data_IF_217203808621
#
_entry.id   IF_217203808621
#
_cell.length_a   1.000
_cell.length_b   1.000
_cell.length_c   1.000
_cell.angle_alpha   90.00
_cell.angle_beta   90.00
_cell.angle_gamma   90.00
#
_symmetry.space_group_name_H-M   'P 1'
#
loop_
_entity.id
_entity.type
_entity.pdbx_description
1 polymer ?
#
# COMPACT_ATOMS: atom_id res chain seq x y z
N UNK A 1 -5.97 34.48 16.02
CA UNK A 1 -6.19 33.46 16.31
C UNK A 1 -5.81 32.22 14.93
N UNK A 2 -5.34 31.20 15.63
CA UNK A 2 -4.82 30.29 14.71
C UNK A 2 -6.13 29.50 14.06
N UNK A 3 -6.34 29.16 12.90
CA UNK A 3 -7.59 28.49 12.31
C UNK A 3 -7.57 27.23 12.19
N UNK A 4 -8.37 26.58 13.01
CA UNK A 4 -8.17 25.13 12.50
C UNK A 4 -8.57 24.63 11.76
N UNK A 5 -7.92 23.67 10.67
CA UNK A 5 -8.36 23.01 9.33
C UNK A 5 -8.37 21.75 10.12
N UNK A 6 -9.83 21.34 9.64
CA UNK A 6 -10.34 19.91 9.42
C UNK A 6 -10.20 18.77 8.43
N UNK A 7 -9.40 18.43 8.28
CA UNK A 7 -9.06 17.62 7.09
C UNK A 7 -9.72 16.81 7.24
N UNK A 8 -10.47 15.70 5.96
CA UNK A 8 -11.77 14.57 5.73
C UNK A 8 -11.18 13.54 4.94
N UNK A 9 -10.62 12.52 5.66
CA UNK A 9 -10.38 11.04 4.98
C UNK A 9 -11.72 10.76 4.28
N UNK A 10 -11.01 10.16 3.21
CA UNK A 10 -11.77 9.06 2.48
C UNK A 10 -11.05 8.06 2.53
N UNK A 11 -12.09 6.16 2.34
CA UNK A 11 -11.75 4.66 1.80
C UNK A 11 -10.88 5.27 0.81
N UNK A 12 -10.03 5.06 0.08
CA UNK A 12 -8.75 4.56 -0.95
C UNK A 12 -9.06 3.05 -1.58
N UNK A 13 -8.65 2.24 -0.53
CA UNK A 13 -8.95 1.05 -1.34
C UNK A 13 -9.43 0.25 0.61
N UNK A 14 -10.43 -0.61 -0.36
CA UNK A 14 -11.17 -2.03 1.17
C UNK A 14 -10.72 -3.43 0.64
N UNK A 15 -11.37 -4.17 1.45
CA UNK A 15 -11.42 -5.54 0.96
C UNK A 15 -10.04 -6.62 1.25
N UNK A 16 -9.32 -5.93 1.94
CA UNK A 16 -7.93 -6.12 2.16
C UNK A 16 -7.93 -7.49 3.40
N UNK A 17 -7.24 -8.41 3.38
CA UNK A 17 -7.43 -9.28 4.29
C UNK A 17 -6.27 -8.81 5.80
N UNK A 18 -5.20 -8.99 5.58
CA UNK A 18 -3.82 -7.74 6.58
C UNK A 18 -3.21 -7.14 6.06
N UNK A 19 -3.02 -6.13 5.41
CA UNK A 19 -2.47 -4.78 4.69
C UNK A 19 -1.16 -4.54 6.10
N UNK A 20 -0.43 -4.37 5.14
CA UNK A 20 0.97 -3.97 5.98
C UNK A 20 1.94 -3.71 4.92
N UNK A 21 3.36 -2.93 5.48
CA UNK A 21 4.51 -2.40 5.25
C UNK A 21 4.02 -1.24 3.96
N UNK A 22 2.76 -0.39 4.20
CA UNK A 22 3.03 0.70 3.08
C UNK A 22 4.44 1.74 2.98
N UNK A 23 4.39 1.62 1.63
CA UNK A 23 5.39 2.84 1.42
C UNK A 23 5.71 3.20 -0.17
N UNK A 24 5.33 4.81 -0.09
CA UNK A 24 5.38 5.29 -1.27
C UNK A 24 6.67 5.62 -2.26
N UNK A 25 6.09 5.10 -3.46
CA UNK A 25 6.87 5.18 -4.44
C UNK A 25 6.73 4.83 -6.18
N UNK A 26 7.16 5.78 -6.70
CA UNK A 26 6.67 5.86 -8.34
C UNK A 26 5.10 6.54 -8.47
N UNK A 27 4.58 7.01 -7.94
CA UNK A 27 3.36 7.59 -8.01
C UNK A 27 2.26 6.97 -7.53
N UNK A 28 2.26 5.57 -6.90
CA UNK A 28 1.32 4.83 -5.90
C UNK A 28 2.09 4.23 -4.51
N UNK A 29 1.15 3.89 -4.10
CA UNK A 29 0.97 3.36 -3.10
C UNK A 29 1.87 1.65 -2.46
N UNK A 30 2.82 0.84 -2.22
CA UNK A 30 3.13 -0.42 -2.59
C UNK A 30 2.85 -0.38 -0.78
N UNK A 31 2.40 -2.02 -0.93
CA UNK A 31 1.81 -2.46 0.71
C UNK A 31 1.88 -4.13 0.29
N UNK A 32 1.76 -4.97 1.95
CA UNK A 32 1.94 -6.40 1.55
C UNK A 32 0.63 -6.82 2.30
N UNK A 33 -0.46 -7.44 1.57
CA UNK A 33 -1.28 -8.15 2.28
C UNK A 33 -1.07 -9.21 2.35
N UNK A 34 -0.82 -9.37 4.08
CA UNK A 34 0.13 -10.92 4.81
C UNK A 34 -0.91 -12.05 4.50
N UNK A 35 -2.10 -12.16 4.68
CA UNK A 35 -3.29 -13.16 4.53
C UNK A 35 -3.77 -13.57 3.61
N UNK A 36 -2.96 -12.40 2.14
CA UNK A 36 -3.66 -12.51 0.76
C UNK A 36 -2.24 -13.74 0.35
N UNK A 37 -1.08 -13.44 0.54
CA UNK A 37 -0.11 -13.58 -0.13
C UNK A 37 0.56 -12.35 -0.96
N UNK A 38 0.25 -11.49 -0.83
CA UNK A 38 0.38 -10.84 -2.12
C UNK A 38 1.60 -9.27 -1.75
N UNK A 39 2.24 -8.67 -2.69
CA UNK A 39 2.62 -7.17 -2.94
C UNK A 39 2.01 -6.99 -3.88
N UNK A 40 1.18 -5.45 -3.61
CA UNK A 40 0.40 -4.83 -4.10
C UNK A 40 0.46 -3.67 -4.03
N UNK A 41 -0.02 -2.92 -4.98
CA UNK A 41 0.30 -1.48 -5.15
C UNK A 41 -1.16 -0.70 -5.56
N UNK A 42 -1.57 0.68 -5.02
CA UNK A 42 -2.83 1.22 -5.33
C UNK A 42 -2.32 2.34 -6.04
N UNK A 43 -3.08 2.94 -6.75
CA UNK A 43 -2.89 5.28 -7.45
C UNK A 43 -3.82 5.35 -6.28
N UNK A 44 -3.98 6.98 -6.62
CA UNK A 44 -4.50 8.15 -5.86
C UNK A 44 -5.97 7.65 -6.52
N UNK A 45 -6.37 7.48 -7.45
CA UNK A 45 -7.56 6.91 -8.17
C UNK A 45 -8.31 5.28 -7.25
N UNK A 46 -7.66 4.80 -6.50
CA UNK A 46 -8.04 3.42 -5.81
C UNK A 46 -7.59 2.54 -7.08
N UNK A 47 -7.13 2.42 -8.31
CA UNK A 47 -6.67 1.31 -9.22
C UNK A 47 -5.84 0.53 -8.60
N UNK A 48 -6.00 -0.64 -8.61
CA UNK A 48 -4.98 -1.57 -7.95
C UNK A 48 -4.09 -2.49 -8.73
N UNK A 49 -2.98 -3.16 -8.36
CA UNK A 49 -2.31 -4.27 -9.04
C UNK A 49 -1.44 -4.87 -7.54
N UNK A 50 -1.46 -6.31 -8.35
CA UNK A 50 -0.81 -7.46 -7.89
C UNK A 50 0.37 -7.39 -8.86
N UNK A 51 1.39 -7.11 -7.62
CA UNK A 51 3.12 -7.29 -8.25
C UNK A 51 3.69 -8.33 -8.14
N UNK A 52 3.24 -9.39 -7.09
CA UNK A 52 3.80 -11.03 -6.87
C UNK A 52 2.80 -11.16 -5.79
N UNK A 53 2.84 -12.75 -6.07
CA UNK A 53 1.91 -13.57 -5.56
C UNK A 53 2.87 -14.94 -4.86
N UNK A 54 2.59 -15.33 -4.10
CA UNK A 54 3.35 -15.69 -3.27
C UNK A 54 2.74 -17.18 -2.41
N UNK A 55 3.34 -18.00 -2.21
CA UNK A 55 2.54 -19.54 -1.73
C UNK A 55 2.69 -19.18 -0.22
N UNK A 56 3.81 -18.49 0.27
CA UNK A 56 4.25 -18.33 1.73
C UNK A 56 3.60 -16.51 2.14
N UNK A 57 3.90 -16.72 3.26
CA UNK A 57 3.72 -15.00 4.19
C UNK A 57 4.76 -14.50 3.94
N UNK A 58 4.35 -13.11 3.89
CA UNK A 58 5.40 -11.75 3.27
C UNK A 58 4.92 -11.40 4.48
N UNK A 59 6.27 -10.57 4.57
CA UNK A 59 6.46 -9.66 6.12
C UNK A 59 6.11 -7.79 6.22
N UNK A 60 7.15 -7.92 4.62
CA UNK A 60 7.46 -6.42 4.66
C UNK A 60 8.58 -6.17 2.94
N UNK A 61 8.41 -5.32 2.79
CA UNK A 61 8.91 -4.71 1.27
C UNK A 61 10.04 -3.36 1.68
N UNK A 62 10.36 -3.10 0.88
CA UNK A 62 11.65 -2.15 0.69
C UNK A 62 12.63 -1.72 -0.50
N UNK A 63 12.66 -0.96 -0.97
CA UNK A 63 14.03 -0.69 -1.97
C UNK A 63 15.03 -0.91 -1.78
N UNK A 64 16.03 -1.64 -2.56
CA UNK A 64 17.64 -1.41 -2.54
C UNK A 64 18.09 0.16 -2.88
N UNK A 65 18.98 0.21 -2.59
CA UNK A 65 20.27 1.87 -2.82
C UNK A 65 20.17 2.33 -4.49
N UNK A 66 19.68 0.60 -5.48
CA UNK A 66 19.17 0.81 -6.90
C UNK A 66 18.14 1.17 -6.83
N UNK A 67 17.18 1.60 -6.38
CA UNK A 67 15.67 1.63 -6.29
C UNK A 67 15.06 0.47 -7.33
N UNK A 68 15.25 -0.66 -6.91
CA UNK A 68 14.57 -1.71 -7.15
C UNK A 68 14.18 -2.61 -6.32
#
# INVERSE_FOLDING_TARGET
MSKRITLKTEVLLDGLKFPESPRWHDDKLWFVDIEDHKVMTVDLNGNTETILELSNQVSGLGWLPDNR
#
